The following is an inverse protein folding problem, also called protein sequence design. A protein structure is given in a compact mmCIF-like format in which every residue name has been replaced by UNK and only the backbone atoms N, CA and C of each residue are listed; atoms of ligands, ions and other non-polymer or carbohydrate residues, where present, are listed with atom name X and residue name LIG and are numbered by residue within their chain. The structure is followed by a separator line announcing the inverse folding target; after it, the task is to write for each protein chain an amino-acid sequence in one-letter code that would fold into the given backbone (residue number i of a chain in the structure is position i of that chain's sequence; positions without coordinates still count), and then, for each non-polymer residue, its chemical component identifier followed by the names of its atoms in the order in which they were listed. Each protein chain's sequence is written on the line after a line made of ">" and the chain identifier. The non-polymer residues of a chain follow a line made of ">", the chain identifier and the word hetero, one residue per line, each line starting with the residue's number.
data_IF_291423675164
#
_entry.id   IF_291423675164
#
_cell.length_a   1.000
_cell.length_b   1.000
_cell.length_c   1.000
_cell.angle_alpha   90.00
_cell.angle_beta   90.00
_cell.angle_gamma   90.00
#
_symmetry.space_group_name_H-M   'P 1'
#
loop_
_entity.id
_entity.type
_entity.pdbx_description
1 polymer ?
#
# COMPACT_ATOMS: atom_id res chain seq x y z
N UNK A 1 52.98 -9.56 -7.83
CA UNK A 1 51.92 -10.10 -7.11
C UNK A 1 50.76 -10.37 -7.47
N UNK A 2 50.18 -11.08 -8.00
CA UNK A 2 49.17 -11.27 -9.09
C UNK A 2 48.05 -11.93 -8.37
N UNK A 3 47.32 -11.30 -8.10
CA UNK A 3 45.40 -11.58 -7.32
C UNK A 3 44.62 -12.19 -8.80
N UNK A 4 44.44 -13.41 -7.83
CA UNK A 4 43.71 -14.80 -8.53
C UNK A 4 42.58 -14.08 -8.43
N UNK A 5 41.75 -13.69 -9.01
CA UNK A 5 39.93 -13.45 -9.41
C UNK A 5 39.37 -14.97 -9.12
N UNK A 6 39.19 -15.19 -7.84
CA UNK A 6 38.34 -16.33 -8.16
C UNK A 6 36.64 -15.77 -8.46
N UNK A 7 36.36 -16.22 -9.44
CA UNK A 7 35.18 -16.47 -10.09
C UNK A 7 33.84 -17.35 -8.68
N UNK A 8 33.18 -17.04 -8.29
CA UNK A 8 31.89 -17.34 -7.45
C UNK A 8 30.71 -17.76 -8.27
N UNK A 9 31.16 -19.17 -8.18
CA UNK A 9 29.63 -19.65 -8.84
C UNK A 9 28.60 -19.25 -8.41
N UNK A 10 27.53 -18.34 -8.92
CA UNK A 10 26.68 -17.71 -8.61
C UNK A 10 25.72 -18.95 -8.61
N UNK A 11 25.18 -19.78 -7.46
CA UNK A 11 24.22 -21.13 -7.38
C UNK A 11 22.61 -20.22 -7.59
N UNK A 12 22.06 -20.66 -8.21
CA UNK A 12 20.67 -19.85 -8.64
C UNK A 12 20.46 -20.25 -7.76
N UNK A 13 19.57 -18.90 -7.30
CA UNK A 13 18.39 -19.09 -5.61
C UNK A 13 17.29 -20.10 -6.30
N UNK A 14 16.96 -20.85 -5.64
CA UNK A 14 16.17 -22.28 -6.07
C UNK A 14 14.60 -21.65 -6.37
N UNK A 15 14.38 -21.46 -7.38
CA UNK A 15 12.59 -21.33 -7.71
C UNK A 15 11.47 -21.65 -7.56
N UNK A 16 10.87 -21.48 -6.90
CA UNK A 16 9.36 -22.46 -6.66
C UNK A 16 8.64 -21.71 -7.22
N UNK A 17 7.70 -22.24 -8.18
CA UNK A 17 6.44 -21.41 -8.63
C UNK A 17 5.16 -22.01 -7.93
N UNK A 18 4.64 -21.19 -6.87
CA UNK A 18 3.25 -21.38 -5.97
C UNK A 18 2.10 -20.99 -6.54
N UNK A 19 1.35 -22.08 -7.02
CA UNK A 19 0.14 -21.51 -6.88
C UNK A 19 -0.61 -21.27 -5.67
N UNK A 20 -0.81 -20.39 -5.39
CA UNK A 20 -1.45 -19.68 -4.14
C UNK A 20 -3.02 -19.89 -4.46
N UNK A 21 -4.02 -20.37 -2.95
CA UNK A 21 -4.87 -20.40 -2.73
C UNK A 21 -5.45 -19.33 -1.97
N UNK A 22 -4.88 -18.56 -1.68
CA UNK A 22 -5.49 -17.50 -0.53
C UNK A 22 -4.73 -16.19 -0.47
N UNK A 23 -5.07 -15.27 0.14
CA UNK A 23 -4.59 -13.77 -0.29
C UNK A 23 -4.14 -13.46 1.26
N UNK A 24 -4.00 -14.03 2.15
CA UNK A 24 -3.38 -13.92 3.59
C UNK A 24 -2.10 -14.67 4.01
N UNK A 25 -1.34 -15.31 1.99
CA UNK A 25 -0.19 -15.50 2.18
C UNK A 25 0.95 -14.81 1.42
N UNK A 26 0.09 -13.38 0.72
CA UNK A 26 0.78 -12.30 -0.13
C UNK A 26 1.64 -11.53 0.73
N UNK A 27 3.35 -11.55 0.75
CA UNK A 27 3.91 -10.91 1.29
C UNK A 27 4.65 -9.74 1.26
N UNK A 28 4.28 -8.41 2.68
CA UNK A 28 4.34 -7.03 1.78
C UNK A 28 5.22 -6.73 1.10
N UNK A 29 6.36 -7.13 0.56
CA UNK A 29 7.31 -7.25 0.71
C UNK A 29 7.43 -7.49 -0.77
N UNK A 30 7.05 -7.04 -1.99
CA UNK A 30 7.43 -7.13 -3.14
C UNK A 30 8.70 -6.40 -4.38
N UNK A 31 9.42 -6.95 -4.74
CA UNK A 31 10.17 -6.00 -5.83
C UNK A 31 9.82 -6.11 -6.87
N UNK A 32 10.17 -5.15 -7.74
CA UNK A 32 9.94 -5.26 -9.29
C UNK A 32 11.76 -5.06 -9.98
N UNK A 33 11.71 -5.64 -10.61
CA UNK A 33 13.64 -6.19 -11.38
C UNK A 33 12.88 -4.04 -13.11
N UNK A 34 14.06 -4.05 -13.44
CA UNK A 34 14.07 -2.86 -14.43
C UNK A 34 13.34 -3.43 -15.36
N UNK A 35 12.77 -4.71 -15.89
CA UNK A 35 11.76 -4.71 -16.72
C UNK A 35 10.70 -5.43 -16.86
N UNK A 36 10.01 -5.01 -15.17
CA UNK A 36 8.90 -4.75 -14.77
C UNK A 36 8.41 -6.17 -14.27
N UNK A 37 9.01 -6.88 -14.22
CA UNK A 37 8.94 -8.21 -13.70
C UNK A 37 8.67 -8.43 -11.84
N UNK A 38 7.65 -8.54 -11.74
CA UNK A 38 7.42 -8.74 -10.37
C UNK A 38 7.71 -10.33 -9.51
N UNK A 39 8.52 -9.92 -8.47
CA UNK A 39 8.92 -10.90 -7.54
C UNK A 39 9.06 -10.59 -5.92
N UNK A 40 8.69 -11.80 -4.80
CA UNK A 40 9.00 -11.74 -3.43
C UNK A 40 9.95 -12.43 -2.94
N UNK A 41 10.56 -12.80 -2.56
CA UNK A 41 11.68 -13.10 -1.71
C UNK A 41 11.40 -13.93 -0.31
N UNK A 42 10.78 -15.16 0.20
CA UNK A 42 10.33 -15.69 1.61
C UNK A 42 11.62 -15.44 2.56
N UNK A 43 11.21 -16.07 3.86
CA UNK A 43 12.28 -15.93 4.72
C UNK A 43 13.43 -17.25 4.74
N UNK A 44 13.01 -18.03 4.13
CA UNK A 44 13.48 -19.67 3.60
C UNK A 44 14.31 -19.25 2.04
N UNK A 45 14.24 -18.19 1.70
CA UNK A 45 14.89 -18.14 0.43
C UNK A 45 14.02 -18.16 -0.73
N UNK A 46 13.15 -18.72 -1.13
CA UNK A 46 12.61 -19.33 -1.94
C UNK A 46 11.96 -17.53 -2.89
N UNK A 47 12.39 -17.57 -4.17
CA UNK A 47 11.81 -16.90 -4.91
C UNK A 47 10.23 -17.09 -5.40
N UNK A 48 9.34 -16.03 -5.36
CA UNK A 48 8.29 -16.02 -6.15
C UNK A 48 8.03 -15.01 -7.19
N UNK A 49 7.72 -15.56 -8.04
CA UNK A 49 7.51 -14.54 -9.70
C UNK A 49 6.08 -14.77 -9.87
N UNK A 50 5.71 -13.43 -10.34
CA UNK A 50 4.06 -13.08 -10.10
C UNK A 50 4.08 -12.73 -12.08
N UNK A 51 3.48 -13.55 -12.68
CA UNK A 51 3.24 -12.92 -13.94
C UNK A 51 1.50 -12.15 -13.94
N UNK A 52 1.45 -11.25 -15.11
CA UNK A 52 1.03 -10.01 -14.84
C UNK A 52 -0.57 -11.00 -15.01
N UNK A 53 -0.84 -11.61 -15.91
CA UNK A 53 -1.87 -12.25 -16.04
C UNK A 53 -2.73 -12.39 -14.62
N UNK A 54 -1.97 -13.35 -14.31
CA UNK A 54 -2.18 -13.63 -12.59
C UNK A 54 -2.46 -12.78 -11.42
N UNK A 55 -1.77 -11.73 -11.51
CA UNK A 55 -1.98 -10.35 -10.60
C UNK A 55 -3.24 -9.70 -11.35
N UNK A 56 -3.71 -9.74 -12.70
CA UNK A 56 -4.89 -8.98 -13.07
C UNK A 56 -6.27 -10.14 -12.99
N UNK A 57 -5.86 -11.65 -12.89
CA UNK A 57 -7.00 -12.21 -12.41
C UNK A 57 -7.71 -12.18 -11.16
N UNK A 58 -6.25 -12.01 -10.25
CA UNK A 58 -6.92 -11.88 -9.18
C UNK A 58 -7.63 -10.68 -8.49
N UNK A 59 -7.34 -9.50 -9.34
CA UNK A 59 -8.67 -8.00 -9.00
C UNK A 59 -10.00 -8.22 -9.07
N UNK A 60 -10.38 -9.91 -9.94
CA UNK A 60 -12.20 -10.22 -10.18
C UNK A 60 -12.05 -10.75 -8.41
N UNK A 61 -11.09 -11.17 -7.97
CA UNK A 61 -11.71 -12.11 -6.92
C UNK A 61 -12.64 -10.74 -5.43
N UNK A 62 -13.57 -11.66 -4.78
CA UNK A 62 -14.68 -10.65 -4.26
C UNK A 62 -13.48 -9.66 -2.68
N UNK A 63 -12.62 -10.60 -2.73
CA UNK A 63 -11.69 -9.66 -1.25
C UNK A 63 -10.99 -8.63 -1.95
N UNK A 64 -10.85 -8.51 -3.24
CA UNK A 64 -10.08 -7.03 -3.72
C UNK A 64 -11.19 -6.26 -3.86
N UNK A 65 -12.41 -6.27 -3.66
CA UNK A 65 -13.82 -5.10 -3.71
C UNK A 65 -13.78 -4.64 -2.58
N UNK A 66 -13.28 -5.22 -1.27
CA UNK A 66 -13.45 -4.62 0.09
C UNK A 66 -11.98 -3.05 0.40
N UNK A 67 -12.72 -2.37 0.72
CA UNK A 67 -11.81 -1.14 1.10
C UNK A 67 -10.74 -1.65 2.23
N UNK A 68 -9.64 -1.16 2.56
CA UNK A 68 -8.94 -1.65 3.51
C UNK A 68 -9.30 -0.79 5.10
N UNK A 69 -9.37 -1.84 5.76
CA UNK A 69 -9.98 -1.22 6.85
C UNK A 69 -9.42 0.48 7.53
N UNK A 70 -8.41 0.66 7.17
CA UNK A 70 -8.13 2.00 7.83
C UNK A 70 -7.67 3.05 6.45
N UNK A 71 -8.44 2.62 5.29
CA UNK A 71 -7.95 3.60 4.39
C UNK A 71 -8.03 5.28 4.90
N UNK A 72 -7.17 6.38 4.81
CA UNK A 72 -7.39 7.35 5.20
C UNK A 72 -8.66 7.85 3.91
N UNK A 73 -9.71 8.63 4.68
CA UNK A 73 -10.25 9.90 3.37
C UNK A 73 -9.90 11.26 2.85
N UNK A 74 -8.87 10.89 1.58
CA UNK A 74 -8.27 12.42 1.25
C UNK A 74 -9.02 12.48 0.17
N UNK A 75 -9.88 13.32 -0.28
CA UNK A 75 -10.60 14.04 -1.43
C UNK A 75 -10.24 13.94 -2.53
N UNK A 76 -10.77 13.22 -3.77
CA UNK A 76 -10.15 13.04 -5.08
C UNK A 76 -9.19 11.88 -5.25
N UNK A 77 -8.83 11.35 -3.98
CA UNK A 77 -7.72 10.14 -4.30
C UNK A 77 -8.51 8.85 -3.94
N UNK A 78 -8.67 8.77 -2.48
CA UNK A 78 -9.64 7.44 -1.82
C UNK A 78 -11.47 8.21 -1.82
N UNK A 79 -11.53 8.77 -1.79
CA UNK A 79 -13.16 9.26 -1.66
C UNK A 79 -13.18 10.37 -2.52
N UNK A 80 -14.43 10.13 -3.64
CA UNK A 80 -15.02 11.58 -4.63
C UNK A 80 -14.49 12.84 -3.92
N UNK A 81 -14.04 13.78 -5.23
CA UNK A 81 -13.95 15.11 -4.83
C UNK A 81 -15.11 15.87 -3.83
N UNK A 82 -16.28 15.55 -4.35
CA UNK A 82 -17.37 16.10 -3.90
C UNK A 82 -18.50 14.62 -2.59
N UNK A 83 -17.37 14.96 -1.75
CA UNK A 83 -18.05 13.48 -0.61
C UNK A 83 -18.70 14.27 0.14
N UNK A 84 -19.81 13.70 0.54
CA UNK A 84 -20.63 14.86 1.39
C UNK A 84 -19.92 15.32 2.81
N UNK A 85 -19.10 13.92 3.37
CA UNK A 85 -18.00 14.28 4.67
C UNK A 85 -16.64 15.17 4.49
N UNK A 86 -16.68 16.00 3.36
CA UNK A 86 -15.80 16.86 2.80
C UNK A 86 -15.66 18.51 3.48
N UNK A 87 -17.74 18.61 3.58
CA UNK A 87 -18.34 19.75 3.92
C UNK A 87 -18.42 19.70 5.66
N UNK A 88 -18.25 18.47 6.23
CA UNK A 88 -18.89 17.99 7.41
C UNK A 88 -17.23 18.37 8.18
N UNK A 89 -16.16 18.64 7.89
CA UNK A 89 -14.66 18.98 8.38
C UNK A 89 -15.17 20.39 7.94
N UNK A 90 -15.27 20.95 6.54
CA UNK A 90 -15.60 22.38 6.98
C UNK A 90 -16.41 23.10 7.62
N UNK A 91 -17.71 22.56 8.46
CA UNK A 91 -18.63 22.76 9.24
C UNK A 91 -17.41 23.15 10.79
N UNK A 92 -16.84 21.85 11.03
CA UNK A 92 -16.38 21.62 12.04
C UNK A 92 -15.12 22.83 12.50
N UNK A 93 -14.69 23.46 11.69
CA UNK A 93 -13.93 24.63 11.80
C UNK A 93 -14.00 26.00 11.61
N UNK A 94 -15.87 26.17 11.15
CA UNK A 94 -16.22 27.04 11.61
C UNK A 94 -16.48 27.19 13.00
N UNK A 95 -16.73 26.00 13.53
CA UNK A 95 -17.25 26.32 14.90
C UNK A 95 -16.60 26.47 16.04
N UNK A 96 -15.10 26.16 15.95
CA UNK A 96 -13.98 26.79 16.93
C UNK A 96 -13.40 28.04 16.79
N UNK A 97 -13.70 28.46 15.66
CA UNK A 97 -13.38 30.28 15.60
C UNK A 97 -14.26 30.77 16.85
N UNK A 98 -15.25 30.79 16.96
CA UNK A 98 -16.42 31.60 17.44
C UNK A 98 -16.12 31.34 19.19
N UNK A 99 -15.38 31.27 19.81
CA UNK A 99 -15.47 31.24 21.42
C UNK A 99 -14.54 32.21 22.07
N UNK A 100 -13.91 33.18 21.41
CA UNK A 100 -12.74 34.04 21.99
C UNK A 100 -13.58 35.02 21.62
N UNK A 101 -14.74 35.80 21.80
CA UNK A 101 -15.51 37.05 21.70
C UNK A 101 -16.61 36.99 22.99
N UNK A 102 -16.92 35.87 23.71
CA UNK A 102 -17.87 36.22 25.21
C UNK A 102 -17.58 36.72 26.12
N UNK A 103 -15.89 37.16 26.36
CA UNK A 103 -15.28 37.66 27.57
C UNK A 103 -15.24 39.32 27.68
N UNK A 104 -15.94 39.94 26.76
CA UNK A 104 -15.36 41.54 26.87
C UNK A 104 -16.63 42.18 27.35
N UNK A 105 -17.72 41.87 27.68
CA UNK A 105 -18.76 43.02 27.74
C UNK A 105 -19.17 42.42 29.40
N UNK A 106 -17.98 43.05 30.90
CA UNK A 106 -18.40 43.43 31.88
C UNK A 106 -17.26 43.62 32.52
N UNK A 107 -17.06 45.05 32.37
CA UNK A 107 -16.76 46.35 33.18
C UNK A 107 -16.55 47.42 32.78
N UNK A 108 -17.47 48.16 33.30
CA UNK A 108 -17.60 49.20 33.53
C UNK A 108 -18.82 49.79 34.30
#
# INVERSE_FOLDING_TARGET
>A
MSTKTEKTKSCPIPTRVMQLKDWSQLPDCYSQTPGGTLFSTTPGGTRIIYDRKFLLDCRNSPIARTPPCCLPQIPGVTVPAHHPLAKVQELNEELEGDKDLAGKVNLL
#
